data_IF_799947532353
#
_entry.id   IF_799947532353
#
_cell.length_a   1.000
_cell.length_b   1.000
_cell.length_c   1.000
_cell.angle_alpha   90.00
_cell.angle_beta   90.00
_cell.angle_gamma   90.00
#
_symmetry.space_group_name_H-M   'P 1'
#
loop_
_entity.id
_entity.type
_entity.pdbx_description
1 polymer ?
#
# COMPACT_ATOMS: atom_id res chain seq x y z
N UNK A 1 8.13 -23.24 4.48
CA UNK A 1 8.35 -22.07 4.96
C UNK A 1 7.82 -21.05 4.59
N UNK A 2 6.64 -20.36 4.57
CA UNK A 2 5.75 -18.98 3.90
C UNK A 2 5.08 -18.49 4.85
N UNK A 3 6.08 -18.23 6.37
CA UNK A 3 5.11 -17.51 7.54
C UNK A 3 6.75 -16.68 7.53
N UNK A 4 6.96 -15.96 7.46
CA UNK A 4 7.60 -14.37 7.23
C UNK A 4 7.46 -13.48 6.17
N UNK A 5 6.25 -12.67 6.38
CA UNK A 5 6.10 -11.76 6.74
C UNK A 5 4.73 -11.26 7.37
N UNK A 6 4.50 -11.84 8.06
CA UNK A 6 2.70 -11.06 8.56
C UNK A 6 2.85 -9.70 9.24
N UNK A 7 2.99 -8.88 8.79
CA UNK A 7 2.88 -7.21 8.80
C UNK A 7 3.07 -6.79 10.33
N UNK A 8 4.39 -6.93 10.82
CA UNK A 8 4.23 -5.58 11.92
C UNK A 8 4.18 -4.37 11.68
N UNK A 9 2.88 -4.16 12.14
CA UNK A 9 2.22 -2.43 11.99
C UNK A 9 2.87 -1.50 13.11
N UNK A 10 3.54 -1.05 12.70
CA UNK A 10 4.21 0.13 13.45
C UNK A 10 3.76 2.01 12.96
N UNK A 11 2.63 2.27 14.26
CA UNK A 11 2.61 3.60 13.96
C UNK A 11 3.77 4.08 14.68
N UNK A 12 4.94 5.41 14.22
CA UNK A 12 5.95 5.88 14.38
C UNK A 12 5.67 7.16 14.51
N UNK A 13 6.06 7.60 15.94
CA UNK A 13 5.38 9.43 16.00
C UNK A 13 6.83 10.34 15.92
N UNK A 14 7.17 10.74 14.88
CA UNK A 14 8.51 11.34 14.46
C UNK A 14 8.17 12.64 14.90
N UNK A 15 9.59 13.16 15.37
CA UNK A 15 9.95 14.45 15.90
C UNK A 15 10.68 15.18 15.15
N UNK A 16 10.60 15.92 14.32
CA UNK A 16 11.32 16.62 13.54
C UNK A 16 12.47 18.12 14.63
N UNK A 17 13.23 17.51 15.08
CA UNK A 17 13.85 18.06 15.99
C UNK A 17 15.26 19.14 15.02
N UNK A 18 14.88 20.23 14.43
CA UNK A 18 15.46 21.41 14.28
C UNK A 18 16.73 21.44 14.91
N UNK A 19 18.10 20.94 15.14
CA UNK A 19 19.30 21.10 15.32
C UNK A 19 19.41 22.71 15.97
N UNK A 20 18.73 22.98 17.80
CA UNK A 20 18.93 23.96 18.57
C UNK A 20 19.38 23.47 19.63
N UNK A 21 20.87 24.14 20.13
CA UNK A 21 21.42 23.59 21.11
C UNK A 21 20.42 23.78 22.73
N UNK A 22 20.30 23.08 23.46
CA UNK A 22 20.04 23.40 24.71
C UNK A 22 20.47 21.92 26.02
N UNK A 23 21.75 22.23 26.86
CA UNK A 23 22.20 21.94 27.91
C UNK A 23 20.45 21.55 28.77
N UNK A 24 20.16 20.59 29.73
CA UNK A 24 18.95 20.47 31.05
C UNK A 24 18.01 20.20 30.48
N UNK A 25 17.46 19.01 30.74
CA UNK A 25 16.49 18.30 31.63
C UNK A 25 15.45 17.16 30.70
N UNK A 26 15.32 16.05 31.49
CA UNK A 26 14.11 14.84 31.16
C UNK A 26 14.43 14.79 29.87
N UNK A 27 15.17 13.28 29.48
CA UNK A 27 15.48 11.68 28.64
C UNK A 27 14.50 11.41 28.43
N UNK A 28 13.24 11.81 27.40
CA UNK A 28 11.89 10.98 26.86
C UNK A 28 12.95 10.10 26.08
N UNK A 29 12.35 8.94 26.13
CA UNK A 29 13.35 7.85 25.37
C UNK A 29 12.94 7.90 23.74
N UNK A 30 14.03 8.90 23.07
CA UNK A 30 14.28 9.54 21.72
C UNK A 30 15.20 8.24 21.19
N UNK A 31 14.32 7.28 19.96
CA UNK A 31 15.41 6.73 19.10
C UNK A 31 15.66 7.58 18.10
N UNK A 32 17.47 7.95 17.94
CA UNK A 32 17.65 8.93 16.65
C UNK A 32 17.42 7.60 15.49
N UNK A 33 17.06 8.80 14.69
CA UNK A 33 17.32 7.99 13.01
C UNK A 33 18.81 8.85 12.48
N UNK A 34 19.36 8.66 12.90
CA UNK A 34 21.02 9.33 12.52
C UNK A 34 21.31 9.67 11.49
N UNK A 35 20.65 9.69 10.11
CA UNK A 35 21.12 10.27 9.14
C UNK A 35 20.32 11.54 8.67
N UNK A 36 19.32 11.90 9.32
CA UNK A 36 17.78 13.15 9.45
C UNK A 36 18.09 13.94 10.51
N UNK A 37 18.40 13.91 11.68
CA UNK A 37 18.31 14.78 12.90
C UNK A 37 16.77 14.62 13.16
N UNK A 38 16.11 13.48 12.59
CA UNK A 38 14.55 12.76 13.25
C UNK A 38 14.57 12.22 14.57
N UNK A 39 13.67 12.36 15.62
CA UNK A 39 13.93 11.66 16.62
C UNK A 39 12.43 10.97 16.36
N UNK A 40 12.69 9.44 17.34
CA UNK A 40 11.05 9.13 17.23
C UNK A 40 10.65 9.21 18.62
N UNK A 41 9.45 10.07 18.83
CA UNK A 41 8.81 9.91 20.35
C UNK A 41 8.58 8.86 20.40
N UNK A 42 7.81 8.00 20.17
CA UNK A 42 6.70 7.02 20.67
C UNK A 42 6.70 6.11 19.47
N UNK A 43 6.80 4.58 19.45
CA UNK A 43 6.18 3.48 18.89
C UNK A 43 5.10 2.94 19.32
N UNK A 44 4.39 2.70 18.46
CA UNK A 44 2.81 2.08 18.96
C UNK A 44 2.36 1.07 18.25
N UNK A 45 1.97 -0.05 18.63
CA UNK A 45 1.73 -1.12 17.84
C UNK A 45 0.20 -1.24 17.44
N UNK A 46 -0.55 -1.53 16.55
CA UNK A 46 -2.12 -2.08 16.42
C UNK A 46 -2.14 -3.03 16.53
N UNK A 47 -2.88 -4.08 17.84
CA UNK A 47 -3.03 -5.20 17.43
C UNK A 47 -3.73 -5.77 16.53
N UNK A 48 -3.47 -7.25 16.45
CA UNK A 48 -3.73 -7.92 14.90
C UNK A 48 -5.64 -8.37 14.85
N UNK A 49 -5.60 -8.63 16.19
CA UNK A 49 -7.18 -8.94 16.80
C UNK A 49 -7.96 -7.21 17.40
N UNK A 50 -7.68 -6.17 16.67
CA UNK A 50 -8.06 -4.75 17.27
C UNK A 50 -9.82 -4.83 17.41
N UNK A 51 -10.33 -3.95 18.49
CA UNK A 51 -11.53 -3.41 18.62
C UNK A 51 -11.28 -1.69 18.20
N UNK A 52 -12.10 -1.55 18.17
CA UNK A 52 -12.51 0.03 17.95
C UNK A 52 -11.79 0.73 19.35
N UNK A 53 -12.46 0.49 20.51
CA UNK A 53 -11.22 0.86 21.56
C UNK A 53 -9.84 0.81 21.87
N UNK A 54 -9.58 0.06 20.98
CA UNK A 54 -8.15 0.02 20.90
C UNK A 54 -7.15 1.16 19.89
N UNK A 55 -7.97 1.67 18.47
CA UNK A 55 -7.80 2.68 18.40
C UNK A 55 -7.45 3.94 19.12
N UNK A 56 -9.05 4.45 19.68
CA UNK A 56 -9.08 5.06 20.88
C UNK A 56 -7.99 5.05 21.90
N UNK A 57 -7.70 4.65 22.31
CA UNK A 57 -6.55 4.14 23.13
C UNK A 57 -5.03 4.86 22.71
N UNK A 58 -4.58 4.05 21.16
CA UNK A 58 -3.67 5.05 20.37
C UNK A 58 -3.94 6.15 20.24
N UNK A 59 -4.89 6.65 20.16
CA UNK A 59 -5.43 8.84 20.12
C UNK A 59 -4.98 9.26 21.56
N UNK A 60 -4.90 8.11 22.36
CA UNK A 60 -5.01 8.75 23.71
C UNK A 60 -3.34 9.17 24.10
N UNK A 61 -2.99 8.01 23.72
CA UNK A 61 -1.68 7.65 23.78
C UNK A 61 -0.54 8.80 22.61
N UNK A 62 -1.34 9.09 21.49
CA UNK A 62 -0.39 9.68 20.87
C UNK A 62 -0.83 11.18 21.53
N UNK A 63 -1.74 11.57 21.70
CA UNK A 63 -2.01 12.89 22.43
C UNK A 63 -1.00 13.10 23.82
N UNK A 64 -0.77 12.18 24.47
CA UNK A 64 -0.07 12.40 25.91
C UNK A 64 1.14 13.13 25.14
N UNK A 65 1.64 12.81 24.07
CA UNK A 65 2.88 13.14 23.37
C UNK A 65 2.65 14.55 22.68
N UNK A 66 2.73 15.45 23.61
CA UNK A 66 2.59 17.28 23.23
C UNK A 66 3.50 17.69 22.27
N UNK A 67 5.06 17.35 22.41
CA UNK A 67 5.71 18.23 21.51
C UNK A 67 5.82 17.43 19.88
N UNK A 68 5.48 16.32 19.33
CA UNK A 68 4.80 15.84 18.16
C UNK A 68 3.48 15.67 17.63
N UNK A 69 3.42 16.58 16.34
CA UNK A 69 1.91 16.60 15.75
C UNK A 69 2.15 15.17 14.61
N UNK A 70 3.50 15.05 13.92
CA UNK A 70 3.86 14.18 13.05
C UNK A 70 3.91 12.59 13.22
N UNK A 71 2.79 12.29 12.52
CA UNK A 71 2.29 10.50 12.53
C UNK A 71 2.44 9.99 11.50
N UNK A 72 3.45 8.47 11.49
CA UNK A 72 4.14 8.10 10.46
C UNK A 72 3.11 6.77 10.66
N UNK A 73 2.40 6.60 9.61
CA UNK A 73 1.65 5.13 9.57
C UNK A 73 1.61 3.97 8.78
N UNK A 74 2.29 3.30 9.11
CA UNK A 74 2.88 1.74 8.56
C UNK A 74 1.51 0.80 8.42
N UNK A 75 0.50 1.16 8.06
CA UNK A 75 -0.82 0.25 8.33
C UNK A 75 -1.98 -0.26 7.34
N UNK A 76 -2.59 -1.16 7.76
CA UNK A 76 -3.49 -1.22 6.11
C UNK A 76 -4.57 -0.33 6.27
N UNK A 77 -5.33 -0.69 4.80
CA UNK A 77 -6.22 0.20 4.49
C UNK A 77 -7.63 0.47 5.78
N UNK A 78 -7.69 -0.95 6.21
CA UNK A 78 -8.75 -0.52 7.78
C UNK A 78 -8.41 -0.02 9.09
N UNK A 79 -6.86 -0.20 8.99
CA UNK A 79 -6.12 0.05 9.88
C UNK A 79 -5.91 1.36 10.06
N UNK A 80 -5.86 2.20 9.00
CA UNK A 80 -6.04 4.04 8.70
C UNK A 80 -7.53 4.48 8.83
N UNK A 81 -8.27 3.75 8.64
CA UNK A 81 -9.37 4.27 8.66
C UNK A 81 -9.96 3.92 9.78
N UNK A 82 -9.82 2.99 11.19
CA UNK A 82 -10.08 2.72 12.24
C UNK A 82 -9.12 3.94 13.15
N UNK A 83 -7.87 4.45 12.59
CA UNK A 83 -7.46 5.34 13.41
C UNK A 83 -8.10 6.67 13.25
N UNK A 84 -7.89 7.14 12.06
CA UNK A 84 -8.54 8.50 11.04
C UNK A 84 -10.20 8.25 11.76
N UNK A 85 -10.84 7.68 12.20
CA UNK A 85 -12.03 7.40 12.83
C UNK A 85 -12.11 7.74 14.46
N UNK A 86 -11.26 7.19 15.22
CA UNK A 86 -10.55 7.46 16.21
C UNK A 86 -10.26 8.76 16.90
N UNK A 87 -9.22 9.60 15.73
CA UNK A 87 -9.20 10.89 15.63
C UNK A 87 -10.27 11.82 15.17
N UNK A 88 -11.37 11.39 14.94
CA UNK A 88 -12.62 11.90 14.57
C UNK A 88 -13.55 11.95 15.80
N UNK A 89 -13.69 10.87 16.42
CA UNK A 89 -14.62 10.37 17.37
C UNK A 89 -14.00 11.34 18.73
N UNK A 90 -11.94 11.62 18.79
CA UNK A 90 -11.67 12.53 20.12
C UNK A 90 -11.43 13.76 20.16
N UNK A 91 -12.67 14.04 18.90
CA UNK A 91 -12.52 16.08 18.53
C UNK A 91 -11.10 16.38 17.82
N UNK A 92 -9.82 15.70 17.53
CA UNK A 92 -8.42 16.10 16.87
C UNK A 92 -8.08 15.90 15.00
N UNK A 93 -9.28 16.60 14.54
CA UNK A 93 -9.40 16.55 13.04
C UNK A 93 -8.47 17.93 12.74
N UNK A 94 -7.42 17.62 12.23
CA UNK A 94 -6.30 18.61 12.07
C UNK A 94 -5.02 19.11 13.03
N UNK A 95 -5.45 18.12 14.28
CA UNK A 95 -4.43 18.06 15.40
C UNK A 95 -2.92 17.80 14.55
N UNK A 96 -3.49 15.96 14.08
CA UNK A 96 -2.26 15.50 13.84
C UNK A 96 -2.06 15.53 12.01
N UNK A 97 -1.26 15.87 11.88
CA UNK A 97 -0.23 15.50 10.59
C UNK A 97 0.41 13.94 9.83
N UNK A 98 -0.20 13.57 9.11
CA UNK A 98 -0.20 12.16 8.94
C UNK A 98 1.14 11.61 7.91
N UNK A 99 1.48 10.56 8.28
CA UNK A 99 2.35 10.43 6.76
C UNK A 99 2.03 9.04 6.56
N UNK A 100 1.51 8.52 5.21
CA UNK A 100 1.05 7.31 5.45
C UNK A 100 2.23 6.55 4.10
N UNK A 101 2.03 5.19 4.66
CA UNK A 101 3.14 4.40 3.70
C UNK A 101 2.39 4.02 2.50
N UNK A 102 2.84 2.88 1.69
CA UNK A 102 2.23 2.84 0.10
C UNK A 102 0.94 2.14 0.03
N UNK A 103 0.71 1.22 1.68
CA UNK A 103 -1.19 0.67 1.71
C UNK A 103 -2.09 2.15 1.27
N UNK A 104 -1.67 3.33 1.91
CA UNK A 104 -2.67 4.30 1.89
C UNK A 104 -2.35 4.98 0.19
N UNK A 105 -1.26 5.12 0.21
CA UNK A 105 -1.09 5.70 -1.17
C UNK A 105 -2.26 6.85 -1.72
N UNK A 106 -2.61 6.92 -2.67
CA UNK A 106 -3.35 7.90 -3.18
C UNK A 106 -4.80 7.03 -3.06
N UNK A 107 -5.56 6.29 -2.38
CA UNK A 107 -6.45 5.30 -2.16
C UNK A 107 -7.33 6.02 -1.60
N UNK A 108 -8.63 6.79 -2.22
CA UNK A 108 -10.00 6.84 -1.35
C UNK A 108 -10.61 6.19 -0.43
N UNK A 109 -10.14 4.76 -0.42
CA UNK A 109 -11.14 3.73 0.72
C UNK A 109 -10.73 3.61 1.78
N UNK A 110 -9.25 4.20 2.40
CA UNK A 110 -9.32 4.70 3.51
C UNK A 110 -9.79 6.00 4.35
N UNK A 111 -9.90 6.90 3.64
CA UNK A 111 -10.32 7.96 3.66
C UNK A 111 -11.77 8.67 3.46
N UNK A 112 -12.84 8.01 2.45
CA UNK A 112 -14.15 7.69 2.36
C UNK A 112 -14.91 7.66 3.85
N UNK A 113 -15.51 9.14 3.68
CA UNK A 113 -16.14 10.02 4.63
C UNK A 113 -15.63 10.23 5.87
N UNK A 114 -14.28 10.50 5.60
CA UNK A 114 -13.21 11.04 6.64
C UNK A 114 -12.27 11.61 6.03
N UNK A 115 -12.64 12.63 5.26
CA UNK A 115 -11.82 13.10 4.15
C UNK A 115 -11.48 14.70 5.14
N UNK A 116 -11.88 15.05 6.03
CA UNK A 116 -11.95 15.97 6.97
C UNK A 116 -10.86 15.55 7.73
N UNK A 117 -10.67 14.20 8.57
CA UNK A 117 -9.38 14.06 9.07
C UNK A 117 -8.16 13.81 8.70
N UNK A 118 -8.31 13.48 6.80
CA UNK A 118 -7.12 12.86 6.26
C UNK A 118 -6.54 14.14 5.47
N UNK A 119 -6.99 15.85 5.40
CA UNK A 119 -6.42 17.17 4.88
C UNK A 119 -5.27 17.15 5.27
N UNK A 120 -4.31 17.21 4.58
CA UNK A 120 -2.64 17.68 4.55
C UNK A 120 -2.11 16.27 4.41
N UNK A 121 -2.19 15.45 4.39
CA UNK A 121 -2.12 13.89 5.03
C UNK A 121 -0.92 13.77 3.65
N UNK A 122 0.54 13.40 4.44
CA UNK A 122 1.42 13.02 3.06
C UNK A 122 1.39 11.72 2.70
N UNK A 123 0.95 11.14 1.77
CA UNK A 123 1.05 10.06 1.13
C UNK A 123 2.21 9.21 0.57
N UNK A 124 3.01 8.21 0.18
CA UNK A 124 3.54 7.55 -0.38
C UNK A 124 2.95 6.37 -1.32
N UNK A 125 3.56 6.12 -2.79
CA UNK A 125 2.79 4.97 -3.63
C UNK A 125 3.87 4.89 -4.78
N UNK A 126 4.31 3.40 -4.30
CA UNK A 126 5.21 3.05 -5.86
C UNK A 126 4.28 3.54 -7.00
N UNK A 127 5.80 4.01 -7.74
CA UNK A 127 5.25 4.20 -9.30
C UNK A 127 4.98 3.15 -10.01
N UNK A 128 3.32 3.28 -10.38
CA UNK A 128 3.02 2.20 -11.39
C UNK A 128 2.23 2.91 -12.50
N UNK A 129 2.28 2.14 -13.26
CA UNK A 129 1.40 2.02 -14.17
C UNK A 129 -0.08 0.98 -14.33
N UNK A 130 -0.94 1.43 -14.98
CA UNK A 130 -2.30 0.37 -15.13
C UNK A 130 -1.65 -0.09 -16.57
N UNK A 131 -2.06 -1.63 -16.39
CA UNK A 131 -1.90 -2.52 -17.13
C UNK A 131 -2.64 -3.02 -17.97
N UNK A 132 -3.17 -2.22 -19.12
CA UNK A 132 -4.78 -2.28 -19.83
C UNK A 132 -5.01 -3.83 -19.86
N UNK A 133 -3.74 -4.27 -20.54
CA UNK A 133 -4.02 -5.94 -20.87
C UNK A 133 -4.87 -7.05 -19.60
N UNK A 134 -4.47 -6.12 -18.35
CA UNK A 134 -5.41 -7.17 -17.36
C UNK A 134 -6.49 -6.26 -16.79
N UNK A 135 -6.87 -5.12 -17.29
CA UNK A 135 -8.31 -4.83 -17.34
C UNK A 135 -9.10 -5.58 -18.19
N UNK A 136 -8.52 -5.77 -19.14
CA UNK A 136 -9.20 -6.24 -20.62
C UNK A 136 -9.59 -7.82 -20.18
N UNK A 137 -8.71 -8.46 -19.38
CA UNK A 137 -8.63 -9.57 -19.16
C UNK A 137 -9.96 -9.71 -17.89
N UNK A 138 -9.37 -9.23 -16.98
CA UNK A 138 -10.12 -8.84 -15.28
C UNK A 138 -11.82 -8.73 -15.71
N UNK A 139 -12.03 -7.69 -16.35
CA UNK A 139 -13.44 -6.75 -17.20
C UNK A 139 -13.98 -7.85 -17.84
N UNK A 140 -13.86 -9.10 -18.80
CA UNK A 140 -14.32 -10.44 -19.63
C UNK A 140 -14.46 -11.14 -18.52
N UNK A 141 -14.34 -11.36 -17.60
CA UNK A 141 -14.75 -12.70 -16.76
C UNK A 141 -16.17 -12.67 -15.75
N UNK A 142 -16.80 -13.23 -16.24
CA UNK A 142 -17.91 -14.16 -16.01
C UNK A 142 -17.92 -15.42 -15.34
N UNK A 143 -18.86 -16.06 -14.77
CA UNK A 143 -19.34 -17.13 -13.29
C UNK A 143 -18.88 -18.24 -14.31
N UNK A 144 -19.37 -18.12 -15.58
CA UNK A 144 -19.43 -18.98 -16.65
C UNK A 144 -17.97 -19.25 -16.84
N UNK A 145 -17.42 -18.57 -17.33
CA UNK A 145 -15.89 -18.52 -18.05
C UNK A 145 -14.89 -18.86 -17.14
N UNK A 146 -14.77 -18.56 -16.06
CA UNK A 146 -13.93 -18.33 -14.64
C UNK A 146 -13.99 -19.51 -13.68
N UNK A 147 -14.37 -20.52 -14.26
CA UNK A 147 -14.12 -21.71 -13.09
C UNK A 147 -13.16 -21.89 -12.14
N UNK A 148 -12.38 -21.74 -12.66
CA UNK A 148 -10.53 -21.61 -12.53
C UNK A 148 -10.45 -21.47 -10.67
N UNK A 149 -11.22 -20.11 -10.53
CA UNK A 149 -11.04 -19.77 -9.32
C UNK A 149 -12.25 -19.76 -8.41
N UNK A 150 -11.83 -20.69 -7.33
CA UNK A 150 -12.92 -21.37 -6.11
C UNK A 150 -13.27 -19.66 -5.54
N UNK A 151 -12.65 -18.92 -5.38
CA UNK A 151 -13.21 -17.82 -4.47
C UNK A 151 -14.11 -16.87 -5.45
N UNK A 152 -13.88 -17.02 -6.83
CA UNK A 152 -14.72 -15.88 -7.63
C UNK A 152 -16.23 -15.72 -7.36
N UNK A 153 -17.09 -16.71 -7.16
CA UNK A 153 -18.80 -17.32 -6.57
C UNK A 153 -18.87 -16.31 -5.58
N UNK A 154 -17.51 -15.83 -4.60
CA UNK A 154 -17.81 -15.16 -3.35
C UNK A 154 -17.92 -13.59 -3.53
N UNK A 155 -16.43 -13.54 -4.88
CA UNK A 155 -16.16 -12.56 -5.13
C UNK A 155 -17.22 -11.09 -5.97
N UNK A 156 -18.08 -11.96 -6.94
CA UNK A 156 -19.21 -12.01 -7.84
C UNK A 156 -20.58 -11.39 -6.71
N UNK A 157 -20.52 -12.05 -5.31
CA UNK A 157 -21.64 -12.00 -4.51
C UNK A 157 -21.58 -10.37 -4.12
N UNK A 158 -20.23 -10.61 -3.74
CA UNK A 158 -19.89 -9.10 -2.70
C UNK A 158 -19.81 -8.08 -3.81
N UNK A 159 -18.80 -7.89 -5.04
CA UNK A 159 -19.00 -7.06 -6.08
C UNK A 159 -19.79 -6.45 -6.35
N UNK A 160 -20.81 -7.38 -6.88
CA UNK A 160 -22.58 -6.80 -7.20
C UNK A 160 -23.80 -6.71 -6.26
N UNK A 161 -23.17 -7.05 -4.99
CA UNK A 161 -24.56 -7.05 -3.76
C UNK A 161 -25.78 -8.05 -4.03
N UNK A 162 -25.38 -9.13 -4.34
CA UNK A 162 -26.34 -10.44 -4.46
C UNK A 162 -25.97 -11.42 -4.36
N UNK A 163 -26.42 -12.47 -4.22
CA UNK A 163 -26.83 -13.99 -4.23
C UNK A 163 -27.07 -14.54 -4.88
N UNK A 164 -25.83 -16.11 -4.84
CA UNK A 164 -26.28 -17.03 -6.12
C UNK A 164 -26.81 -18.16 -5.72
N UNK A 165 -27.75 -18.80 -6.22
CA UNK A 165 -28.91 -19.62 -5.65
C UNK A 165 -28.50 -21.08 -5.21
N UNK A 166 -27.17 -21.26 -5.12
CA UNK A 166 -26.50 -22.38 -4.53
C UNK A 166 -26.26 -22.21 -2.69
N UNK A 167 -26.30 -21.06 -2.28
CA UNK A 167 -25.52 -20.45 -1.38
C UNK A 167 -27.69 -20.53 -0.03
N UNK A 168 -27.21 -21.88 0.22
CA UNK A 168 -28.69 -22.67 1.24
C UNK A 168 -28.62 -21.83 2.62
N UNK A 169 -28.92 -20.91 2.34
CA UNK A 169 -29.84 -20.02 3.63
C UNK A 169 -30.41 -19.07 2.80
N UNK A 170 -32.04 -19.37 3.05
CA UNK A 170 -32.98 -18.54 2.54
C UNK A 170 -33.22 -17.49 3.44
N UNK A 171 -32.66 -16.14 2.98
CA UNK A 171 -32.41 -14.56 3.25
C UNK A 171 -33.69 -14.00 1.92
N UNK A 172 -34.62 -14.21 2.23
CA UNK A 172 -35.70 -13.52 1.31
C UNK A 172 -35.51 -11.94 0.79
N UNK A 173 -34.80 -11.63 1.53
CA UNK A 173 -34.51 -9.85 1.58
C UNK A 173 -33.51 -9.67 0.11
N UNK A 174 -32.60 -10.69 0.03
CA UNK A 174 -30.95 -10.55 -0.54
C UNK A 174 -31.88 -10.56 -2.34
N UNK A 175 -31.01 -9.51 -3.13
CA UNK A 175 -31.37 -9.55 -4.53
C UNK A 175 -30.83 -10.81 -5.01
N UNK A 176 -31.37 -11.36 -6.14
CA UNK A 176 -30.46 -12.98 -6.95
C UNK A 176 -29.42 -12.15 -7.70
N UNK A 177 -28.30 -13.03 -8.31
CA UNK A 177 -27.46 -12.63 -9.20
C UNK A 177 -28.26 -13.34 -10.28
N UNK A 178 -28.18 -12.66 -11.62
CA UNK A 178 -27.86 -13.59 -12.97
C UNK A 178 -27.25 -13.79 -13.76
N UNK A 179 -26.64 -13.80 -13.48
CA UNK A 179 -25.01 -14.02 -13.91
C UNK A 179 -24.75 -12.78 -15.23
N UNK A 180 -25.75 -12.18 -15.57
CA UNK A 180 -25.72 -11.34 -16.83
C UNK A 180 -24.87 -10.18 -16.37
N UNK A 181 -24.29 -10.09 -14.99
CA UNK A 181 -23.30 -8.59 -14.53
C UNK A 181 -22.17 -8.26 -15.01
N UNK A 182 -21.36 -7.73 -14.99
CA UNK A 182 -20.28 -7.10 -15.80
C UNK A 182 -19.73 -5.81 -15.06
N UNK A 183 -18.69 -6.70 -14.69
CA UNK A 183 -17.43 -5.88 -14.21
C UNK A 183 -17.12 -4.94 -14.86
N UNK A 184 -16.85 -3.24 -14.13
CA UNK A 184 -16.28 -2.44 -14.69
C UNK A 184 -17.56 -1.54 -15.00
N UNK A 185 -18.75 -2.31 -15.38
CA UNK A 185 -19.86 -1.90 -15.88
C UNK A 185 -21.26 -1.39 -15.01
N UNK A 186 -21.57 -2.74 -14.19
CA UNK A 186 -22.68 -2.88 -13.30
C UNK A 186 -21.86 -2.80 -12.03
N UNK A 187 -20.61 -2.72 -11.72
CA UNK A 187 -19.84 -2.68 -10.57
C UNK A 187 -18.90 -1.46 -10.46
N UNK A 188 -18.30 -0.48 -9.72
CA UNK A 188 -17.03 0.25 -9.81
C UNK A 188 -16.03 -1.13 -9.78
N UNK A 189 -15.31 -0.85 -10.71
CA UNK A 189 -13.80 -1.29 -11.01
C UNK A 189 -12.50 -0.46 -11.06
N UNK A 190 -12.00 -0.83 -10.42
CA UNK A 190 -10.49 0.13 -10.13
C UNK A 190 -9.34 -0.88 -10.12
N UNK A 191 -8.26 -0.62 -10.98
CA UNK A 191 -7.43 -1.94 -10.72
C UNK A 191 -6.57 -1.61 -9.33
N UNK A 192 -6.32 -2.75 -8.88
CA UNK A 192 -5.36 -2.87 -8.03
C UNK A 192 -3.85 -2.55 -8.37
N UNK A 193 -3.22 -1.42 -7.90
CA UNK A 193 -2.18 -0.81 -8.64
C UNK A 193 -1.12 -1.68 -8.12
N UNK A 194 -1.19 -2.74 -7.25
CA UNK A 194 0.04 -3.42 -7.19
C UNK A 194 0.25 -4.95 -8.30
N UNK A 195 -0.34 -4.96 -9.23
CA UNK A 195 -0.88 -5.69 -10.69
C UNK A 195 0.14 -5.29 -11.20
N UNK A 196 1.06 -4.59 -11.74
CA UNK A 196 1.89 -4.46 -11.92
C UNK A 196 3.14 -5.11 -11.59
N UNK A 197 3.38 -4.88 -10.38
CA UNK A 197 4.67 -6.10 -9.65
C UNK A 197 4.35 -7.52 -9.28
N UNK A 198 3.31 -7.90 -9.68
CA UNK A 198 2.30 -9.46 -9.73
C UNK A 198 3.38 -10.02 -11.23
N UNK A 199 2.65 -8.99 -11.85
CA UNK A 199 3.08 -9.08 -13.50
C UNK A 199 4.89 -9.29 -13.92
N UNK A 200 5.19 -8.65 -13.25
CA UNK A 200 6.60 -8.62 -13.58
C UNK A 200 7.48 -9.43 -12.56
N UNK A 201 7.00 -9.84 -11.22
CA UNK A 201 7.28 -10.68 -10.46
C UNK A 201 7.30 -12.36 -11.46
N UNK A 202 6.45 -12.73 -11.82
CA UNK A 202 5.67 -13.84 -12.77
C UNK A 202 6.69 -13.96 -14.07
N UNK A 203 6.96 -12.63 -14.45
CA UNK A 203 8.00 -12.67 -15.42
C UNK A 203 9.75 -12.97 -15.52
N UNK A 204 9.81 -12.37 -13.95
CA UNK A 204 11.47 -12.67 -13.46
C UNK A 204 11.30 -14.03 -13.09
N UNK A 205 10.57 -14.86 -13.18
CA UNK A 205 10.63 -16.27 -12.78
C UNK A 205 10.95 -16.58 -14.19
N UNK A 206 9.81 -16.41 -15.45
CA UNK A 206 10.23 -17.03 -16.52
C UNK A 206 11.02 -16.01 -17.42
N UNK A 207 11.58 -15.36 -17.11
CA UNK A 207 13.14 -15.01 -17.45
C UNK A 207 14.29 -16.19 -17.03
N UNK A 208 13.94 -15.79 -15.38
CA UNK A 208 14.97 -16.95 -15.02
C UNK A 208 15.05 -18.26 -15.16
N UNK A 209 13.98 -19.03 -15.95
CA UNK A 209 13.84 -20.44 -15.96
C UNK A 209 13.72 -20.41 -17.70
N UNK A 210 13.80 -19.57 -18.32
CA UNK A 210 14.67 -19.54 -19.61
C UNK A 210 15.91 -19.40 -19.70
N UNK A 211 16.49 -18.74 -19.31
CA UNK A 211 18.01 -18.39 -18.57
C UNK A 211 18.57 -20.08 -18.49
N UNK A 212 17.99 -20.23 -17.44
CA UNK A 212 18.58 -21.46 -17.00
C UNK A 212 18.26 -22.99 -17.90
N UNK A 213 17.40 -22.74 -18.87
CA UNK A 213 17.03 -23.66 -19.39
C UNK A 213 18.05 -23.12 -21.06
N UNK A 214 18.17 -22.62 -21.30
CA UNK A 214 19.24 -21.77 -22.18
C UNK A 214 20.95 -22.70 -22.03
N UNK A 215 21.38 -21.89 -20.89
CA UNK A 215 22.50 -22.55 -20.44
C UNK A 215 23.03 -23.76 -19.45
N UNK A 216 21.51 -24.72 -19.35
CA UNK A 216 21.93 -26.11 -19.22
C UNK A 216 21.49 -26.99 -20.36
N UNK A 217 20.65 -26.64 -20.93
CA UNK A 217 19.76 -27.16 -22.39
C UNK A 217 19.95 -26.68 -23.28
N UNK A 218 21.10 -26.42 -24.03
CA UNK A 218 21.25 -25.86 -25.36
C UNK A 218 20.38 -26.42 -26.39
N UNK A 219 20.45 -27.79 -26.75
CA UNK A 219 20.49 -28.40 -27.62
C UNK A 219 18.75 -29.68 -27.63
N UNK A 220 18.21 -28.92 -25.96
CA UNK A 220 17.02 -29.93 -25.90
C UNK A 220 16.14 -28.69 -25.72
N UNK A 221 14.82 -29.16 -26.70
CA UNK A 221 13.70 -28.04 -26.33
C UNK A 221 13.10 -28.54 -24.59
N UNK A 222 12.33 -27.84 -24.13
CA UNK A 222 12.06 -28.26 -22.42
C UNK A 222 13.26 -28.56 -21.66
N UNK A 223 12.97 -29.18 -20.76
CA UNK A 223 13.74 -29.52 -19.51
C UNK A 223 14.51 -30.57 -19.70
N UNK A 224 16.04 -30.36 -19.31
CA UNK A 224 16.67 -31.48 -19.61
C UNK A 224 17.27 -31.97 -18.01
N UNK A 225 17.80 -33.03 -17.80
CA UNK A 225 17.97 -33.70 -16.70
C UNK A 225 18.73 -32.81 -15.52
N UNK A 226 19.86 -31.88 -16.29
CA UNK A 226 20.62 -31.26 -15.51
C UNK A 226 19.97 -30.32 -15.18
N UNK A 227 19.08 -28.88 -15.61
CA UNK A 227 17.65 -28.51 -15.11
C UNK A 227 17.07 -29.17 -14.24
N UNK A 228 16.23 -30.39 -14.28
CA UNK A 228 15.66 -30.80 -13.24
C UNK A 228 16.60 -31.09 -11.71
N UNK A 229 17.44 -31.73 -11.90
CA UNK A 229 18.46 -31.36 -10.75
C UNK A 229 19.35 -30.32 -10.46
N UNK A 230 19.00 -28.83 -10.87
CA UNK A 230 19.76 -27.82 -10.17
C UNK A 230 18.87 -27.42 -9.23
N UNK A 231 18.30 -27.81 -8.59
CA UNK A 231 17.73 -26.92 -7.15
C UNK A 231 17.33 -25.76 -6.84
N UNK A 232 16.93 -25.38 -5.94
CA UNK A 232 16.98 -23.73 -5.87
C UNK A 232 17.84 -23.09 -5.35
N UNK A 233 19.32 -23.04 -5.31
CA UNK A 233 20.02 -22.74 -5.34
C UNK A 233 21.01 -22.08 -6.47
N UNK A 234 20.98 -23.07 -7.46
CA UNK A 234 21.25 -22.85 -8.88
C UNK A 234 20.11 -21.69 -9.63
N UNK A 235 18.80 -21.89 -9.06
CA UNK A 235 17.82 -21.31 -9.85
C UNK A 235 17.52 -20.09 -9.18
N UNK A 236 18.39 -19.71 -7.96
CA UNK A 236 18.53 -18.30 -7.33
C UNK A 236 19.24 -17.47 -8.30
N UNK A 237 20.48 -18.28 -8.45
CA UNK A 237 21.70 -17.48 -9.35
C UNK A 237 21.51 -16.63 -10.77
N UNK A 238 19.84 -17.23 -11.32
CA UNK A 238 19.28 -17.51 -12.90
C UNK A 238 18.15 -15.86 -12.58
N UNK A 239 17.55 -16.25 -11.25
CA UNK A 239 16.69 -14.99 -10.81
C UNK A 239 17.66 -13.77 -10.66
N UNK A 240 18.53 -13.86 -9.57
CA UNK A 240 19.25 -12.97 -9.44
C UNK A 240 19.81 -11.63 -10.85
N UNK A 241 20.07 -12.54 -11.73
CA UNK A 241 20.92 -11.89 -12.96
C UNK A 241 20.08 -11.44 -13.99
N UNK A 242 18.85 -12.03 -14.19
CA UNK A 242 17.76 -11.30 -14.75
C UNK A 242 17.67 -9.93 -14.89
N UNK A 243 17.50 -9.57 -16.29
CA UNK A 243 17.54 -8.24 -16.86
C UNK A 243 16.15 -8.33 -17.83
N UNK A 244 15.31 -7.43 -17.61
CA UNK A 244 13.99 -7.18 -18.74
C UNK A 244 13.39 -5.98 -19.06
N UNK A 245 12.56 -5.85 -19.58
CA UNK A 245 11.72 -4.94 -20.18
C UNK A 245 10.40 -5.42 -18.97
N UNK A 246 9.34 -4.73 -18.20
CA UNK A 246 8.74 -5.26 -17.55
C UNK A 246 7.58 -4.70 -18.43
N UNK A 247 5.84 -5.23 -17.85
CA UNK A 247 5.08 -5.01 -18.42
C UNK A 247 4.75 -3.47 -18.52
N UNK A 248 5.28 -2.45 -17.91
CA UNK A 248 4.72 -1.18 -17.70
C UNK A 248 6.31 -0.46 -18.52
N UNK A 249 7.02 -1.64 -19.42
CA UNK A 249 8.21 -0.47 -19.97
C UNK A 249 9.35 -0.19 -19.36
N UNK A 250 9.42 -0.20 -17.80
CA UNK A 250 9.93 -0.28 -17.17
C UNK A 250 11.37 -1.26 -16.50
N UNK A 251 12.43 -0.71 -16.50
CA UNK A 251 13.56 -2.37 -16.55
C UNK A 251 13.25 -2.71 -15.34
N UNK A 252 13.30 -4.13 -15.04
CA UNK A 252 13.24 -4.70 -14.26
C UNK A 252 14.78 -5.71 -13.84
N UNK A 253 15.15 -5.49 -12.86
CA UNK A 253 16.72 -5.75 -12.53
C UNK A 253 16.22 -6.04 -10.86
N UNK A 254 17.71 -7.00 -10.57
CA UNK A 254 17.74 -6.73 -8.64
C UNK A 254 19.29 -6.56 -8.55
N UNK A 255 19.06 -5.72 -7.44
CA UNK A 255 20.64 -5.34 -6.83
C UNK A 255 21.40 -6.36 -6.02
N UNK A 256 22.65 -6.22 -5.38
CA UNK A 256 23.40 -7.12 -4.88
C UNK A 256 22.68 -8.10 -3.64
N UNK A 257 21.71 -7.34 -3.06
CA UNK A 257 20.73 -8.02 -2.07
C UNK A 257 19.75 -8.68 -2.59
N UNK A 258 19.52 -8.93 -3.80
CA UNK A 258 17.93 -9.53 -4.63
C UNK A 258 16.85 -8.42 -4.27
N UNK A 259 17.14 -6.84 -3.98
CA UNK A 259 16.04 -5.92 -4.29
C UNK A 259 15.59 -5.33 -5.55
N UNK A 260 15.00 -4.55 -6.35
CA UNK A 260 14.61 -4.23 -7.52
C UNK A 260 14.44 -2.52 -6.77
N UNK A 261 15.03 -1.97 -7.85
CA UNK A 261 15.10 0.28 -7.26
C UNK A 261 13.68 0.58 -7.21
N UNK A 262 13.70 0.44 -6.50
CA UNK A 262 12.65 1.61 -5.65
C UNK A 262 12.27 3.28 -6.30
N UNK A 263 10.88 2.93 -6.48
CA UNK A 263 10.75 4.78 -7.37
C UNK A 263 9.08 4.93 -6.32
N UNK A 264 9.03 5.90 -6.09
CA UNK A 264 7.47 6.39 -5.31
C UNK A 264 7.25 7.68 -5.85
N UNK A 265 6.24 7.49 -5.87
CA UNK A 265 5.14 8.91 -6.26
C UNK A 265 4.62 9.76 -4.80
N UNK A 266 5.16 10.96 -4.58
CA UNK A 266 4.23 11.48 -3.26
C UNK A 266 3.16 12.30 -3.64
N UNK A 267 1.97 11.91 -2.85
CA UNK A 267 0.86 12.68 -2.58
C UNK A 267 0.48 13.24 -1.47
N UNK A 268 0.13 14.31 -1.29
CA UNK A 268 -0.77 15.46 -0.53
C UNK A 268 -2.09 15.40 -0.54
N UNK A 269 -3.07 15.10 0.43
CA UNK A 269 -4.48 14.91 0.02
C UNK A 269 -4.44 16.88 0.02
N UNK A 270 -5.54 16.96 -0.48
CA UNK A 270 -5.79 18.73 -0.02
C UNK A 270 -7.69 18.79 -0.45
N UNK A 271 -7.73 19.62 0.45
CA UNK A 271 -9.44 20.13 0.59
C UNK A 271 -9.27 21.18 -0.38
N UNK A 272 -10.08 21.30 -1.13
CA UNK A 272 -10.67 22.52 -1.85
C UNK A 272 -12.21 22.89 -1.70
N UNK A 273 -12.65 24.41 -1.47
CA UNK A 273 -14.11 24.82 -1.39
C UNK A 273 -14.53 24.67 -3.06
N UNK A 274 -14.13 24.07 -3.67
CA UNK A 274 -14.92 23.54 -5.02
C UNK A 274 -15.18 21.86 -5.54
N UNK A 275 -14.88 21.29 -6.68
CA UNK A 275 -15.02 20.26 -6.78
C UNK A 275 -13.68 19.42 -6.83
N UNK A 276 -12.50 20.06 -6.41
CA UNK A 276 -11.52 19.55 -6.32
C UNK A 276 -10.39 19.27 -5.06
N UNK A 277 -11.44 18.45 -4.23
CA UNK A 277 -10.57 18.37 -3.32
C UNK A 277 -10.06 16.75 -3.46
N UNK A 278 -8.95 16.25 -3.25
CA UNK A 278 -8.44 14.86 -3.85
C UNK A 278 -7.05 15.08 -3.56
N UNK A 279 -6.14 13.81 -3.69
CA UNK A 279 -4.40 13.72 -4.27
C UNK A 279 -4.45 14.34 -4.74
N UNK A 280 -3.01 15.14 -4.38
CA UNK A 280 -2.25 16.13 -5.56
C UNK A 280 -0.92 15.61 -5.60
N UNK A 281 -0.37 15.19 -6.52
CA UNK A 281 0.90 14.52 -6.90
C UNK A 281 2.13 15.74 -5.95
N UNK A 282 2.90 15.93 -5.04
CA UNK A 282 3.25 17.14 -4.98
C UNK A 282 4.63 16.53 -5.00
N UNK A 283 5.14 15.07 -4.83
CA UNK A 283 7.07 14.77 -5.69
C UNK A 283 7.27 13.34 -5.77
N UNK A 284 8.60 13.08 -6.26
CA UNK A 284 8.36 11.80 -6.35
C UNK A 284 10.23 11.64 -5.76
N UNK A 285 10.26 10.08 -5.55
CA UNK A 285 11.63 9.82 -5.13
C UNK A 285 11.90 8.62 -6.06
N UNK A 286 13.18 8.65 -6.62
CA UNK A 286 13.61 7.81 -7.19
C UNK A 286 14.85 7.63 -7.24
N UNK A 287 15.47 7.12 -5.82
CA UNK A 287 17.05 7.31 -5.41
C UNK A 287 17.03 8.50 -5.02
N UNK A 288 16.86 9.58 -5.28
CA UNK A 288 16.76 11.21 -4.95
C UNK A 288 15.14 11.46 -4.59
N UNK A 289 15.45 12.21 -3.27
CA UNK A 289 13.91 12.88 -3.19
C UNK A 289 14.07 14.27 -4.21
N UNK A 290 12.79 14.58 -5.06
CA UNK A 290 12.28 15.75 -5.69
C UNK A 290 10.73 15.69 -5.10
N UNK A 291 10.58 17.07 -4.43
CA UNK A 291 9.25 18.04 -3.58
C UNK A 291 9.26 18.74 -4.89
N UNK A 292 8.21 19.10 -4.95
CA UNK A 292 7.60 20.33 -5.28
C UNK A 292 6.73 21.18 -4.44
N UNK A 293 7.87 22.08 -3.68
CA UNK A 293 7.47 22.58 -2.19
C UNK A 293 6.29 23.61 -2.79
N UNK A 294 6.11 24.04 -3.55
CA UNK A 294 5.03 24.90 -4.42
C UNK A 294 3.49 24.18 -4.37
N UNK A 295 3.38 23.43 -4.65
CA UNK A 295 2.30 22.58 -4.52
C UNK A 295 1.85 22.06 -2.70
N UNK A 296 2.79 21.79 -2.29
CA UNK A 296 2.63 21.65 -1.12
C UNK A 296 1.96 22.43 -0.15
N UNK A 297 0.12 22.02 -0.14
CA UNK A 297 -0.89 22.94 1.29
C UNK A 297 -0.22 22.55 2.43
N UNK A 298 0.92 23.46 2.98
CA UNK A 298 1.19 23.47 4.35
C UNK A 298 -0.26 24.16 4.91
N UNK A 299 -1.18 23.72 5.93
CA UNK A 299 -2.04 24.13 6.94
C UNK A 299 -1.71 24.62 7.96
N UNK A 300 -1.27 26.48 7.77
CA UNK A 300 -0.95 27.40 8.62
C UNK A 300 -1.96 27.09 10.03
N UNK A 301 -1.54 26.22 10.86
CA UNK A 301 -2.42 26.36 12.06
C UNK A 301 -2.13 27.62 12.50
N UNK A 302 -3.49 27.97 11.90
CA UNK A 302 -3.70 29.80 12.76
C UNK A 302 -4.69 29.49 13.68
N UNK A 303 -3.54 28.81 15.03
CA UNK A 303 -4.29 28.55 15.96
C UNK A 303 -3.19 28.82 16.95
N UNK A 304 -3.21 30.57 17.64
CA UNK A 304 -2.62 30.98 18.45
C UNK A 304 -2.15 30.16 19.85
N UNK A 305 -1.13 30.17 20.01
CA UNK A 305 -0.08 28.99 21.05
C UNK A 305 0.74 30.22 21.76
N UNK A 306 0.09 31.24 22.78
CA UNK A 306 0.96 31.89 24.17
C UNK A 306 -0.36 31.50 25.06
#
# INVERSE_FOLDING_TARGET
GLEIIKSQIIAAIMLIQLAAVSLHSRVHPCVFISAGGICIAQSLKIPHEHKPSDFDKIIRQLLDTRYARTVVLFASDEDIRGILNASKRADQVGHFLWIGSDSWGSKNSPIHQLEDAAVGAITILPKRATISGFDAYFMSRTLENNRRNVWFAEYWEENFNCKLMSSSKKDDSSRKCTGQERIGVDSKYEQEGKVQFVIDAVYAMAHALHNMQRDLCPDVSGICLEMELAGGKKLLKYIRSVSFNGSAGTSVTFNRNGDAPGRYDLFQYQRSNGTGSGYRAVGQWTETLQLNVSLILVLVLTGSWF
#
